data_IF_756683728415
#
_entry.id   IF_756683728415
#
_cell.length_a   1.000
_cell.length_b   1.000
_cell.length_c   1.000
_cell.angle_alpha   90.00
_cell.angle_beta   90.00
_cell.angle_gamma   90.00
#
_symmetry.space_group_name_H-M   'P 1'
#
loop_
_entity.id
_entity.type
_entity.pdbx_description
1 polymer ?
#
# COMPACT_ATOMS: atom_id res chain seq x y z
N UNK A 1 -5.45 -11.34 -2.24
CA UNK A 1 -4.40 -11.84 -1.00
C UNK A 1 -3.81 -10.30 -0.03
N UNK A 2 -3.25 -10.28 0.65
CA UNK A 2 -2.40 -8.89 1.23
C UNK A 2 -0.67 -9.19 1.12
N UNK A 3 0.15 -8.36 0.33
CA UNK A 3 1.32 -8.76 0.84
C UNK A 3 1.85 -7.52 1.44
N UNK A 4 2.37 -7.89 2.90
CA UNK A 4 2.83 -6.43 3.27
C UNK A 4 4.13 -5.93 2.70
N UNK A 5 4.53 -5.32 2.01
CA UNK A 5 5.54 -4.41 1.04
C UNK A 5 6.75 -4.68 2.41
N UNK A 6 6.36 -3.80 3.79
CA UNK A 6 7.12 -3.84 4.89
C UNK A 6 7.47 -4.91 5.09
N UNK A 7 8.04 -5.94 4.77
CA UNK A 7 9.16 -6.86 6.01
C UNK A 7 10.55 -6.47 6.17
N UNK A 8 11.44 -7.12 6.86
CA UNK A 8 12.46 -6.09 7.48
C UNK A 8 13.72 -5.88 6.62
N UNK A 9 13.24 -6.34 5.59
CA UNK A 9 14.74 -6.69 4.74
C UNK A 9 14.26 -6.21 3.35
N UNK A 10 13.70 -5.75 3.29
CA UNK A 10 13.25 -4.80 1.87
C UNK A 10 13.45 -3.23 1.40
N UNK A 11 13.87 -2.66 0.11
CA UNK A 11 13.36 -1.32 0.07
C UNK A 11 12.12 -0.87 0.41
N UNK A 12 11.86 -0.04 1.51
CA UNK A 12 10.52 0.35 1.68
C UNK A 12 9.78 1.06 0.32
N UNK A 13 8.86 0.76 0.48
CA UNK A 13 7.59 1.44 -0.43
C UNK A 13 7.74 0.66 -2.06
N UNK A 14 8.57 -0.89 -2.12
CA UNK A 14 9.01 -1.67 -3.19
C UNK A 14 8.28 -2.41 -3.59
N UNK A 15 7.18 -2.55 -4.59
CA UNK A 15 6.24 -3.89 -4.80
C UNK A 15 6.99 -5.05 -5.37
N UNK A 16 7.06 -5.79 -4.47
CA UNK A 16 7.40 -7.22 -4.69
C UNK A 16 6.74 -7.85 -6.15
N UNK A 17 7.75 -8.66 -6.81
CA UNK A 17 7.31 -9.47 -8.29
C UNK A 17 5.97 -10.63 -7.54
N UNK A 18 6.67 -11.44 -6.84
CA UNK A 18 5.67 -12.38 -6.13
C UNK A 18 3.79 -12.04 -6.33
N UNK A 19 3.32 -11.03 -5.99
CA UNK A 19 2.04 -10.77 -6.07
C UNK A 19 1.59 -11.02 -7.45
N UNK A 20 2.62 -10.65 -8.41
CA UNK A 20 2.16 -10.76 -9.79
C UNK A 20 1.94 -11.97 -10.57
N UNK A 21 2.84 -12.94 -10.05
CA UNK A 21 3.01 -14.22 -10.31
C UNK A 21 1.70 -15.09 -9.87
N UNK A 22 1.50 -14.57 -8.64
CA UNK A 22 0.69 -15.17 -7.21
C UNK A 22 -0.87 -14.69 -8.24
N UNK A 23 -1.15 -13.53 -8.16
CA UNK A 23 -2.30 -13.11 -8.77
C UNK A 23 -2.72 -13.90 -10.25
N UNK A 24 -1.62 -13.74 -11.21
CA UNK A 24 -1.94 -14.67 -12.43
C UNK A 24 -2.14 -16.56 -12.10
N UNK A 25 -1.34 -16.59 -11.08
CA UNK A 25 -1.49 -18.18 -10.78
C UNK A 25 -3.31 -18.72 -10.50
N UNK A 26 -3.70 -17.74 -9.23
CA UNK A 26 -5.20 -17.69 -8.65
C UNK A 26 -6.13 -16.74 -9.46
N UNK A 27 -6.17 -16.31 -9.95
CA UNK A 27 -7.06 -15.32 -10.95
C UNK A 27 -7.17 -14.21 -9.51
N UNK A 28 -6.63 -14.59 -9.08
CA UNK A 28 -7.37 -13.24 -7.49
C UNK A 28 -6.54 -12.00 -7.76
N UNK A 29 -7.45 -10.65 -7.80
CA UNK A 29 -7.03 -9.42 -7.84
C UNK A 29 -5.87 -8.44 -7.09
N UNK A 30 -4.88 -8.49 -7.11
CA UNK A 30 -3.95 -7.52 -6.55
C UNK A 30 -5.04 -6.08 -6.09
N UNK A 31 -4.35 -5.39 -4.91
CA UNK A 31 -4.64 -4.55 -4.28
C UNK A 31 -3.47 -3.49 -3.67
N UNK A 32 -2.75 -2.35 -3.85
CA UNK A 32 -1.85 -1.87 -3.08
C UNK A 32 -2.51 -1.21 -2.09
N UNK A 33 -2.07 -0.85 -0.60
CA UNK A 33 -2.80 -0.08 0.08
C UNK A 33 -1.70 0.46 0.89
N UNK A 34 -1.78 2.34 1.27
CA UNK A 34 -1.53 2.47 2.11
C UNK A 34 -1.73 3.23 3.34
N UNK A 35 -1.01 3.04 4.76
CA UNK A 35 -1.92 3.94 5.95
C UNK A 35 -0.61 5.04 6.31
N UNK A 36 -0.90 6.14 5.90
CA UNK A 36 0.16 6.88 6.58
C UNK A 36 -0.84 7.77 8.05
N UNK A 37 0.15 7.96 8.97
CA UNK A 37 -0.49 8.25 10.31
C UNK A 37 -0.27 9.92 10.70
N UNK A 38 -0.77 10.20 11.39
CA UNK A 38 -0.26 11.85 11.18
C UNK A 38 0.26 12.41 12.53
N UNK A 39 0.57 11.37 13.60
CA UNK A 39 1.82 11.81 14.55
C UNK A 39 2.16 10.16 14.90
N UNK A 40 2.79 9.84 15.08
CA UNK A 40 3.41 8.33 15.66
C UNK A 40 5.28 8.94 16.48
N UNK A 41 5.18 7.98 17.36
CA UNK A 41 6.53 7.44 17.59
C UNK A 41 7.02 6.71 16.90
N UNK A 42 8.25 6.73 16.08
CA UNK A 42 9.23 5.81 15.51
C UNK A 42 10.61 5.37 16.50
N UNK A 43 9.95 3.82 16.90
CA UNK A 43 11.29 3.49 17.47
C UNK A 43 12.31 3.13 16.86
N UNK A 44 13.18 3.43 17.77
CA UNK A 44 14.96 2.51 16.70
C UNK A 44 14.93 1.74 17.31
N UNK A 45 14.32 0.53 17.30
CA UNK A 45 14.07 -1.02 16.83
C UNK A 45 14.24 -1.31 15.51
N UNK A 46 15.08 -2.50 15.57
CA UNK A 46 15.35 -3.27 14.26
C UNK A 46 14.52 -3.04 13.28
N UNK A 47 13.31 -2.85 13.17
CA UNK A 47 11.77 -3.27 12.61
C UNK A 47 11.32 -1.52 12.42
N UNK A 48 12.00 -0.75 13.10
CA UNK A 48 11.69 0.69 13.10
C UNK A 48 9.69 1.20 13.26
N UNK A 49 9.32 0.29 14.31
CA UNK A 49 8.07 0.19 14.34
C UNK A 49 7.60 1.47 14.37
N UNK A 50 6.04 1.77 13.70
CA UNK A 50 5.94 3.32 14.16
C UNK A 50 4.68 2.87 15.05
N UNK A 51 4.43 3.94 15.94
CA UNK A 51 3.30 3.49 17.05
C UNK A 51 3.06 5.05 17.22
N UNK A 52 1.36 5.11 16.85
CA UNK A 52 0.65 5.94 16.69
C UNK A 52 0.56 6.64 17.92
N UNK A 53 0.63 7.83 18.19
CA UNK A 53 0.60 8.40 19.31
C UNK A 53 -0.91 8.56 19.69
N UNK A 54 -1.40 8.80 21.19
CA UNK A 54 -2.25 8.84 21.18
C UNK A 54 -3.53 10.15 20.63
N UNK A 55 -4.69 10.00 20.30
CA UNK A 55 -5.27 10.72 19.22
C UNK A 55 -4.90 11.09 18.24
N UNK A 56 -3.74 10.45 17.52
CA UNK A 56 -3.40 10.53 16.23
C UNK A 56 -4.11 10.10 15.15
N UNK A 57 -4.71 11.14 13.91
CA UNK A 57 -5.29 9.95 13.10
C UNK A 57 -4.32 9.49 12.40
N UNK A 58 -5.55 8.66 11.49
CA UNK A 58 -4.84 7.77 10.44
C UNK A 58 -5.64 7.71 9.34
N UNK A 59 -5.31 7.23 7.75
CA UNK A 59 -5.77 7.44 6.28
C UNK A 59 -5.01 6.29 6.30
N UNK A 60 -6.20 5.61 5.82
CA UNK A 60 -5.75 3.98 4.95
C UNK A 60 -6.39 4.40 3.72
N UNK A 61 -5.06 4.12 2.67
CA UNK A 61 -5.71 4.21 1.34
C UNK A 61 -5.40 2.90 0.59
N UNK A 62 -6.55 2.26 -0.36
CA UNK A 62 -6.55 1.18 -1.20
C UNK A 62 -6.71 1.71 -2.61
N UNK A 63 -6.14 0.67 -3.36
CA UNK A 63 -6.19 1.41 -4.67
C UNK A 63 -7.30 0.60 -5.29
N UNK A 64 -7.32 0.75 -6.93
CA UNK A 64 -8.29 -0.21 -7.55
C UNK A 64 -7.77 -1.69 -8.15
N UNK A 65 -8.74 -2.59 -7.70
CA UNK A 65 -7.84 -3.70 -8.41
C UNK A 65 -7.50 -4.17 -9.35
N UNK A 66 -6.32 -4.48 -9.75
CA UNK A 66 -5.39 -4.72 -10.88
C UNK A 66 -5.63 -6.45 -11.13
N UNK A 67 -6.38 -7.11 -12.17
CA UNK A 67 -6.21 -7.95 -12.36
C UNK A 67 -4.93 -8.71 -13.35
N UNK A 68 -4.61 -9.79 -13.29
CA UNK A 68 -3.39 -10.53 -14.08
C UNK A 68 -4.03 -11.42 -15.08
N UNK A 69 -4.26 -11.43 -16.18
CA UNK A 69 -4.40 -12.15 -17.05
C UNK A 69 -3.54 -13.49 -17.07
N UNK A 70 -4.58 -14.77 -16.61
CA UNK A 70 -3.88 -16.06 -16.69
C UNK A 70 -2.75 -16.11 -17.41
N UNK A 71 -2.52 -16.33 -19.16
CA UNK A 71 -1.66 -16.33 -19.86
C UNK A 71 -0.72 -14.98 -20.21
N UNK A 72 -0.63 -13.88 -18.73
CA UNK A 72 0.05 -13.36 -19.23
C UNK A 72 2.02 -13.77 -19.74
N UNK A 73 2.41 -12.70 -20.10
CA UNK A 73 3.48 -13.60 -20.66
C UNK A 73 4.75 -12.00 -20.01
N UNK A 74 6.30 -12.70 -19.98
CA UNK A 74 7.21 -11.61 -19.19
C UNK A 74 7.44 -10.19 -19.00
N UNK A 75 6.68 -10.19 -20.48
CA UNK A 75 6.24 -8.50 -20.60
C UNK A 75 4.97 -7.76 -20.01
N UNK A 76 4.22 -8.48 -20.30
CA UNK A 76 3.13 -8.22 -19.54
C UNK A 76 3.00 -8.33 -18.17
N UNK A 77 3.51 -9.78 -17.62
CA UNK A 77 4.06 -9.87 -16.16
C UNK A 77 4.61 -8.28 -15.78
N UNK A 78 5.62 -7.93 -16.43
CA UNK A 78 6.34 -6.70 -15.89
C UNK A 78 5.92 -5.64 -16.06
N UNK A 79 5.04 -5.35 -17.00
CA UNK A 79 3.82 -4.19 -17.31
C UNK A 79 2.80 -4.62 -16.18
N UNK A 80 2.27 -5.50 -15.34
CA UNK A 80 1.60 -5.81 -14.16
C UNK A 80 2.12 -5.17 -12.36
N UNK A 81 3.55 -5.10 -13.12
CA UNK A 81 4.83 -5.30 -11.55
C UNK A 81 4.32 -3.75 -11.15
N UNK A 82 5.13 -3.04 -12.86
CA UNK A 82 5.20 -1.38 -13.03
C UNK A 82 3.45 -0.82 -12.74
N UNK A 83 2.48 -1.33 -12.73
CA UNK A 83 1.28 -0.84 -12.52
C UNK A 83 1.05 -0.96 -11.18
N UNK A 84 1.51 -2.40 -10.51
CA UNK A 84 1.07 -2.23 -9.03
C UNK A 84 2.25 -1.29 -8.30
N UNK A 85 3.23 -0.91 -8.56
CA UNK A 85 4.31 -0.12 -8.03
C UNK A 85 3.65 1.44 -8.42
N UNK A 86 3.20 1.66 -9.09
CA UNK A 86 2.66 3.11 -9.53
C UNK A 86 1.46 2.93 -8.47
N UNK A 87 0.81 2.05 -8.38
CA UNK A 87 -0.53 1.82 -7.47
C UNK A 87 0.04 2.28 -6.37
N UNK A 88 1.08 1.91 -5.61
CA UNK A 88 1.63 1.73 -4.85
C UNK A 88 1.92 3.14 -3.92
N UNK A 89 2.84 3.96 -5.10
CA UNK A 89 2.87 4.83 -4.82
C UNK A 89 1.94 5.99 -4.69
N UNK A 90 1.25 6.10 -5.63
CA UNK A 90 -0.45 6.71 -5.80
C UNK A 90 -0.90 6.65 -4.32
N UNK A 91 -1.14 5.47 -3.70
CA UNK A 91 -2.12 5.40 -2.86
C UNK A 91 -1.06 5.83 -1.69
N UNK A 92 0.27 6.11 -1.29
CA UNK A 92 1.40 6.33 -0.35
C UNK A 92 1.31 7.99 -0.62
N UNK A 93 1.37 8.25 -1.32
CA UNK A 93 1.28 10.32 -1.82
C UNK A 93 -0.27 10.49 -1.33
N UNK A 94 -0.84 10.18 -1.82
CA UNK A 94 -2.38 10.17 -1.07
C UNK A 94 -2.70 10.04 0.45
N UNK A 95 -2.37 9.15 0.86
CA UNK A 95 -2.22 9.16 1.86
C UNK A 95 -2.00 10.05 2.82
N UNK A 96 0.04 9.99 2.48
CA UNK A 96 0.56 11.18 3.49
C UNK A 96 0.55 12.60 3.41
N UNK A 97 -0.20 13.24 2.20
CA UNK A 97 -0.43 14.44 1.52
C UNK A 97 -1.78 14.65 2.40
N UNK A 98 -2.84 14.15 2.48
CA UNK A 98 -4.50 14.30 3.16
C UNK A 98 -4.45 13.67 4.64
N UNK A 99 -3.81 12.97 4.78
CA UNK A 99 -3.53 11.87 6.68
C UNK A 99 -3.93 13.54 7.55
N UNK A 100 -3.53 14.72 7.57
CA UNK A 100 -3.81 16.34 8.04
C UNK A 100 -5.30 16.29 8.24
N UNK A 101 -6.45 16.20 6.74
CA UNK A 101 -7.62 16.12 6.57
C UNK A 101 -8.62 15.33 7.57
N UNK A 102 -7.92 14.37 7.84
CA UNK A 102 -8.92 13.16 8.34
C UNK A 102 -9.98 13.90 9.64
N UNK A 103 -10.99 14.04 9.35
CA UNK A 103 -12.34 14.48 10.22
C UNK A 103 -12.41 15.62 9.93
N UNK A 104 -12.01 16.56 8.22
CA UNK A 104 -12.41 17.42 7.72
C UNK A 104 -14.05 16.88 7.17
N UNK A 105 -14.63 17.63 6.30
CA UNK A 105 -15.73 17.13 5.36
C UNK A 105 -15.02 16.31 4.43
N UNK A 106 -14.16 16.51 3.77
CA UNK A 106 -13.15 15.75 3.07
C UNK A 106 -13.13 14.13 3.45
N UNK A 107 -12.58 14.10 4.80
CA UNK A 107 -12.90 12.71 5.05
C UNK A 107 -13.47 12.82 6.42
N UNK A 108 -14.92 12.56 6.33
CA UNK A 108 -15.81 13.00 7.88
C UNK A 108 -15.28 11.25 8.45
N UNK A 109 -15.00 11.44 9.41
CA UNK A 109 -14.94 10.09 10.22
C UNK A 109 -16.45 10.30 11.55
N UNK A 110 -17.51 10.70 10.73
CA UNK A 110 -18.88 10.62 11.39
C UNK A 110 -19.32 9.38 11.49
N UNK A 111 -20.56 8.79 12.33
CA UNK A 111 -20.48 7.39 12.26
C UNK A 111 -21.87 7.44 11.65
#
# INVERSE_FOLDING_TARGET
MAFTIDGPRGPRYVAKPGPVLLARATGAPMVAFHIAIENAWTLNTWDKVMIPKPFSRALLRISRQIFVAAHADDAQRERFHAELQAALDRVREFAEANVKEVGSAKFSIAS
#
